data_IF_366327063992
#
_entry.id   IF_366327063992
#
_cell.length_a   1.000
_cell.length_b   1.000
_cell.length_c   1.000
_cell.angle_alpha   90.00
_cell.angle_beta   90.00
_cell.angle_gamma   90.00
#
_symmetry.space_group_name_H-M   'P 1'
#
loop_
_entity.id
_entity.type
_entity.pdbx_description
1 polymer ?
#
# COMPACT_ATOMS: atom_id res chain seq x y z
N UNK A 1 -4.55 19.48 -10.97
CA UNK A 1 -5.06 18.72 -9.78
C UNK A 1 -5.75 17.09 -10.15
N UNK A 2 -6.54 17.49 -10.93
CA UNK A 2 -7.80 16.25 -11.27
C UNK A 2 -7.05 14.81 -11.11
N UNK A 3 -5.69 14.87 -11.52
CA UNK A 3 -4.68 13.78 -11.85
C UNK A 3 -4.21 13.03 -10.36
N UNK A 4 -4.11 13.73 -9.37
CA UNK A 4 -3.66 13.87 -7.88
C UNK A 4 -4.85 13.50 -7.46
N UNK A 5 -5.97 13.49 -7.81
CA UNK A 5 -7.24 12.91 -6.39
C UNK A 5 -7.89 11.66 -7.60
N UNK A 6 -7.90 11.27 -8.76
CA UNK A 6 -7.27 10.42 -9.42
C UNK A 6 -6.84 9.38 -9.23
N UNK A 7 -5.56 9.56 -8.78
CA UNK A 7 -4.83 8.60 -8.38
C UNK A 7 -4.87 8.27 -6.74
N UNK A 8 -5.48 9.58 -6.17
CA UNK A 8 -5.37 8.72 -4.64
C UNK A 8 -6.96 8.22 -4.39
N UNK A 9 -7.76 8.15 -5.00
CA UNK A 9 -8.57 7.49 -5.52
C UNK A 9 -8.90 5.69 -5.94
N UNK A 10 -7.98 5.69 -6.68
CA UNK A 10 -7.46 4.15 -7.31
C UNK A 10 -6.58 3.54 -6.05
N UNK A 11 -6.12 4.53 -5.24
CA UNK A 11 -5.02 3.96 -3.76
C UNK A 11 -6.44 3.42 -2.84
N UNK A 12 -7.62 4.09 -2.53
CA UNK A 12 -8.50 3.94 -1.83
C UNK A 12 -9.23 2.54 -2.19
N UNK A 13 -9.36 2.69 -3.58
CA UNK A 13 -9.73 1.20 -3.75
C UNK A 13 -9.63 0.10 -4.08
N UNK A 14 -8.10 -0.01 -4.44
CA UNK A 14 -7.45 -0.78 -4.10
C UNK A 14 -6.80 -1.29 -2.24
N UNK A 15 -7.06 -0.32 -1.63
CA UNK A 15 -7.16 -0.31 -0.43
C UNK A 15 -8.27 -1.42 0.12
N UNK A 16 -9.54 -0.82 -0.24
CA UNK A 16 -10.81 -1.20 -0.34
C UNK A 16 -11.15 -2.88 -0.75
N UNK A 17 -10.48 -3.46 -2.02
CA UNK A 17 -10.44 -4.09 -2.73
C UNK A 17 -9.19 -5.28 -1.67
N UNK A 18 -7.80 -5.02 -1.29
CA UNK A 18 -7.28 -6.29 -0.27
C UNK A 18 -8.12 -5.79 0.91
N UNK A 19 -8.78 -5.42 1.56
CA UNK A 19 -9.35 -5.38 3.06
C UNK A 19 -10.23 -6.11 2.23
N UNK A 20 -11.30 -6.44 1.04
CA UNK A 20 -12.86 -7.34 1.29
C UNK A 20 -11.56 -8.34 0.60
N UNK A 21 -10.99 -9.26 0.20
CA UNK A 21 -10.07 -9.92 -0.28
C UNK A 21 -9.42 -10.40 0.98
N UNK A 22 -8.72 -9.77 1.99
CA UNK A 22 -8.56 -10.14 3.22
C UNK A 22 -9.34 -10.36 4.25
N UNK A 23 -10.50 -10.04 4.18
CA UNK A 23 -11.78 -10.59 5.33
C UNK A 23 -12.59 -11.82 4.73
N UNK A 24 -12.60 -12.02 3.12
CA UNK A 24 -12.70 -13.54 2.58
C UNK A 24 -12.13 -14.41 2.98
N UNK A 25 -10.81 -14.21 3.07
CA UNK A 25 -9.54 -15.08 3.65
C UNK A 25 -9.00 -15.68 4.95
N UNK A 26 -10.29 -14.91 5.83
CA UNK A 26 -10.21 -14.61 6.91
C UNK A 26 -11.29 -15.55 7.41
N UNK A 27 -12.63 -15.63 6.98
CA UNK A 27 -13.91 -16.32 6.64
C UNK A 27 -13.69 -17.92 6.50
N UNK A 28 -12.59 -18.09 5.60
CA UNK A 28 -11.63 -19.24 4.86
C UNK A 28 -10.60 -20.40 5.60
N UNK A 29 -10.25 -19.48 6.35
CA UNK A 29 -9.33 -19.89 7.76
C UNK A 29 -9.75 -19.98 8.36
N UNK A 30 -10.87 -19.04 9.12
CA UNK A 30 -11.64 -19.33 10.35
C UNK A 30 -10.69 -18.29 11.40
N UNK A 31 -10.07 -17.63 10.83
CA UNK A 31 -9.20 -16.42 12.44
C UNK A 31 -9.13 -15.13 10.46
N UNK A 32 -8.60 -14.42 11.72
CA UNK A 32 -8.23 -12.91 11.02
C UNK A 32 -6.92 -13.01 10.30
N UNK A 33 -7.09 -12.93 9.11
CA UNK A 33 -5.80 -13.04 8.49
C UNK A 33 -5.83 -11.67 7.70
N UNK A 34 -4.87 -11.49 7.78
CA UNK A 34 -4.41 -10.10 7.25
C UNK A 34 -3.15 -10.36 6.32
N UNK A 35 -2.87 -10.13 4.47
CA UNK A 35 -1.92 -10.26 4.43
C UNK A 35 -1.17 -8.68 3.96
N UNK A 36 0.23 -9.20 4.39
CA UNK A 36 1.30 -7.76 4.29
C UNK A 36 0.98 -7.52 2.29
N UNK A 37 1.61 -6.09 2.54
CA UNK A 37 1.73 -5.31 1.72
C UNK A 37 2.49 -6.10 0.60
N UNK A 38 3.76 -7.15 0.94
CA UNK A 38 4.83 -7.58 0.58
C UNK A 38 4.08 -8.71 -0.02
N UNK A 39 3.27 -9.85 0.57
CA UNK A 39 2.17 -10.57 0.37
C UNK A 39 1.20 -10.16 -1.09
N UNK A 40 0.60 -9.41 -0.74
CA UNK A 40 -0.62 -8.82 -1.98
C UNK A 40 0.76 -8.45 -3.69
N UNK A 41 1.51 -7.57 -3.06
CA UNK A 41 2.46 -7.21 -4.47
C UNK A 41 2.93 -8.57 -4.76
N UNK A 42 3.45 -9.58 -4.25
CA UNK A 42 3.82 -11.00 -5.10
C UNK A 42 3.00 -11.70 -5.20
N UNK A 43 1.75 -11.39 -5.20
CA UNK A 43 0.27 -11.73 -6.06
C UNK A 43 0.01 -11.28 -7.20
N UNK A 44 0.37 -9.82 -6.89
CA UNK A 44 0.46 -8.91 -8.52
C UNK A 44 1.30 -9.32 -9.37
N UNK A 45 2.54 -8.86 -9.22
CA UNK A 45 3.60 -9.61 -9.71
C UNK A 45 5.08 -9.56 -8.89
N UNK A 46 5.34 -10.94 -8.46
CA UNK A 46 6.43 -11.08 -7.78
C UNK A 46 7.68 -10.67 -8.27
N UNK A 47 8.43 -10.85 -9.67
CA UNK A 47 9.41 -10.84 -10.19
C UNK A 47 9.84 -9.08 -10.06
N UNK A 48 8.66 -8.57 -9.67
CA UNK A 48 8.64 -6.90 -9.61
C UNK A 48 9.08 -6.57 -7.91
N UNK A 49 8.02 -7.04 -7.16
CA UNK A 49 8.33 -6.94 -6.14
C UNK A 49 9.91 -7.38 -5.24
N UNK A 50 10.40 -8.61 -6.19
CA UNK A 50 11.80 -8.96 -6.13
C UNK A 50 12.91 -8.39 -6.17
N UNK A 51 12.64 -7.95 -7.33
CA UNK A 51 13.50 -6.30 -7.99
C UNK A 51 13.63 -5.11 -6.93
N UNK A 52 12.62 -4.88 -6.57
CA UNK A 52 12.42 -3.90 -5.29
C UNK A 52 12.94 -4.04 -4.56
N UNK A 53 12.72 -5.43 -3.67
CA UNK A 53 13.27 -5.70 -2.21
C UNK A 53 14.65 -6.04 -2.42
N UNK A 54 15.49 -6.65 -3.45
CA UNK A 54 16.78 -6.54 -3.85
C UNK A 54 17.33 -5.78 -4.15
N UNK A 55 16.64 -4.39 -5.12
CA UNK A 55 17.39 -3.08 -4.76
C UNK A 55 17.27 -2.39 -3.39
N UNK A 56 16.21 -2.33 -2.64
CA UNK A 56 15.87 -2.12 -1.17
C UNK A 56 17.14 -2.41 -0.27
N UNK A 57 17.42 -3.64 -0.25
CA UNK A 57 18.30 -4.67 0.32
C UNK A 57 19.79 -3.98 -0.15
N UNK A 58 20.32 -3.87 -0.99
CA UNK A 58 21.59 -3.46 -1.08
C UNK A 58 21.78 -2.07 -1.96
N UNK A 59 20.91 -0.96 -2.45
CA UNK A 59 20.91 0.00 -3.00
C UNK A 59 20.23 1.35 -2.42
N UNK A 60 19.07 0.83 -1.79
CA UNK A 60 18.77 1.60 -0.72
C UNK A 60 19.63 2.71 0.26
N UNK A 61 19.72 4.17 0.40
CA UNK A 61 20.50 4.43 1.49
C UNK A 61 20.00 3.51 2.79
N UNK A 62 21.09 4.01 3.82
CA UNK A 62 20.61 3.03 4.93
C UNK A 62 19.46 3.26 6.14
N UNK A 63 19.42 4.58 5.85
CA UNK A 63 18.35 5.82 6.90
C UNK A 63 16.78 5.21 6.29
N UNK A 64 16.53 3.97 4.56
CA UNK A 64 15.79 4.06 4.23
C UNK A 64 15.20 2.67 4.14
N UNK A 65 16.46 1.69 4.87
CA UNK A 65 16.19 0.87 4.98
C UNK A 65 15.09 -0.27 5.65
N UNK A 66 14.99 0.50 6.95
CA UNK A 66 14.19 -0.11 7.78
C UNK A 66 13.38 0.57 7.65
N UNK A 67 12.69 1.68 7.59
CA UNK A 67 11.16 2.64 6.65
C UNK A 67 10.73 1.70 5.89
N UNK A 68 11.26 1.07 4.52
CA UNK A 68 11.03 0.17 3.96
C UNK A 68 10.41 -1.29 4.25
N UNK A 69 11.61 -1.75 5.12
CA UNK A 69 11.17 -3.27 5.23
C UNK A 69 10.06 -3.10 6.14
N UNK A 70 9.61 -2.24 6.98
CA UNK A 70 8.33 -1.78 7.73
C UNK A 70 7.17 -1.86 6.83
N UNK A 71 7.18 -0.85 6.17
CA UNK A 71 6.09 -0.48 4.93
C UNK A 71 5.71 -1.80 4.52
N UNK A 72 7.15 -3.00 4.05
CA UNK A 72 6.59 -4.01 3.45
C UNK A 72 5.81 -4.94 4.28
N UNK A 73 5.79 -5.03 5.90
CA UNK A 73 5.07 -6.01 6.63
C UNK A 73 4.14 -5.40 7.09
N UNK A 74 3.04 -4.04 6.51
CA UNK A 74 2.28 -3.89 7.25
C UNK A 74 1.06 -4.31 6.09
N UNK A 75 -0.12 -4.32 6.93
CA UNK A 75 -1.08 -4.73 6.15
C UNK A 75 -1.29 -3.93 4.87
N UNK A 76 -1.69 -4.53 3.78
CA UNK A 76 -1.47 -4.09 2.46
C UNK A 76 -2.63 -3.08 2.02
N UNK A 77 -4.18 -3.65 2.45
CA UNK A 77 -4.84 -2.67 2.62
C UNK A 77 -4.34 -1.21 3.38
N UNK A 78 -3.81 -1.25 4.07
CA UNK A 78 -3.49 0.40 5.60
C UNK A 78 -2.10 0.89 4.71
N UNK A 79 -1.19 0.47 4.08
CA UNK A 79 -0.73 0.68 3.22
C UNK A 79 -1.14 1.63 1.95
N UNK A 80 -1.88 0.99 1.41
CA UNK A 80 -2.59 1.64 0.13
C UNK A 80 -3.53 2.75 0.89
N UNK A 81 -3.93 2.59 1.70
CA UNK A 81 -5.33 3.37 2.33
C UNK A 81 -4.45 5.03 2.65
N UNK A 82 -3.96 4.93 3.84
CA UNK A 82 -2.93 5.23 3.95
C UNK A 82 -2.33 6.76 2.96
N UNK A 83 -1.81 5.72 2.07
CA UNK A 83 -1.08 6.60 0.57
C UNK A 83 -2.51 7.31 0.03
N UNK A 84 -3.45 6.78 -0.02
CA UNK A 84 -4.39 7.40 -0.88
C UNK A 84 -5.09 8.68 -0.59
N UNK A 85 -5.36 8.50 1.29
CA UNK A 85 -5.90 9.38 1.92
C UNK A 85 -4.91 10.18 2.15
N UNK A 86 -3.59 10.29 1.91
CA UNK A 86 -2.60 11.58 2.40
C UNK A 86 -2.59 12.30 0.84
N UNK A 87 -2.63 11.51 -0.22
CA UNK A 87 -2.62 12.14 -1.69
C UNK A 87 -4.17 12.63 -1.85
N UNK A 88 -5.62 12.16 -1.29
CA UNK A 88 -6.66 13.04 -1.48
C UNK A 88 -6.84 14.02 -0.74
N UNK A 89 -6.42 14.23 0.79
CA UNK A 89 -6.36 15.09 1.76
C UNK A 89 -5.25 15.80 1.68
N UNK A 90 -4.45 15.94 1.02
CA UNK A 90 -3.07 17.00 1.05
C UNK A 90 -4.09 17.90 -0.40
N UNK A 91 -4.60 17.32 -1.49
CA UNK A 91 -5.15 18.40 -2.13
C UNK A 91 -6.38 19.11 -1.86
N UNK A 92 -6.94 18.23 -0.74
CA UNK A 92 -8.57 18.71 -0.17
C UNK A 92 -8.33 20.00 0.40
N UNK A 93 -6.87 19.76 0.96
CA UNK A 93 -6.54 21.14 2.23
C UNK A 93 -5.57 22.29 1.30
N UNK A 94 -4.68 22.19 0.32
CA UNK A 94 -4.74 22.94 -0.59
C UNK A 94 -5.88 23.80 -1.50
N UNK A 95 -6.50 23.35 -1.49
CA UNK A 95 -7.92 24.04 -2.07
C UNK A 95 -8.68 24.76 -1.18
N UNK A 96 -8.50 24.84 -0.09
CA UNK A 96 -8.92 25.68 0.96
C UNK A 96 -7.95 26.76 1.39
N UNK A 97 -7.00 26.73 0.86
CA UNK A 97 -5.89 28.17 1.38
C UNK A 97 -6.55 29.00 0.07
N UNK A 98 -6.68 28.61 -1.14
CA UNK A 98 -6.89 29.91 -2.71
C UNK A 98 -8.37 30.16 -2.12
#
# INVERSE_FOLDING_TARGET
MVVFRLIGLLFIVAALMALGSDALLSLENGEVTMRSFSELWALIHEGSRDAFTGWAGSGAPEGLKGPIDTVMGFPAWGVLGVIGIVLAGLIALLRRGD
#
